data_IF_156068179489
#
_entry.id   IF_156068179489
#
_cell.length_a   1.000
_cell.length_b   1.000
_cell.length_c   1.000
_cell.angle_alpha   90.00
_cell.angle_beta   90.00
_cell.angle_gamma   90.00
#
_symmetry.space_group_name_H-M   'P 1'
#
loop_
_entity.id
_entity.type
_entity.pdbx_description
1 polymer ?
#
# COMPACT_ATOMS: atom_id res chain seq x y z
N UNK A 1 3.63 -6.69 -53.93
CA UNK A 1 4.24 -8.11 -53.65
C UNK A 1 5.34 -9.02 -54.31
N UNK A 2 6.04 -8.31 -52.97
CA UNK A 2 7.49 -9.09 -53.00
C UNK A 2 7.83 -10.72 -53.21
N UNK A 3 7.89 -11.16 -54.71
CA UNK A 3 8.18 -12.14 -54.89
C UNK A 3 9.52 -12.15 -54.34
N UNK A 4 9.87 -12.44 -53.23
CA UNK A 4 10.95 -13.05 -53.02
C UNK A 4 11.88 -14.28 -53.55
N UNK A 5 12.51 -14.47 -54.76
CA UNK A 5 13.28 -15.32 -55.74
C UNK A 5 14.23 -15.65 -54.72
N UNK A 6 13.91 -16.39 -53.53
CA UNK A 6 15.13 -16.59 -52.72
C UNK A 6 14.02 -17.59 -51.76
N UNK A 7 13.60 -18.85 -52.26
CA UNK A 7 12.95 -19.90 -51.85
C UNK A 7 13.64 -21.03 -51.33
N UNK A 8 13.73 -21.13 -50.23
CA UNK A 8 14.41 -22.54 -50.18
C UNK A 8 14.42 -23.58 -50.15
N UNK A 9 15.06 -24.27 -51.46
CA UNK A 9 14.87 -25.37 -52.53
C UNK A 9 14.25 -26.63 -51.55
N UNK A 10 14.89 -26.93 -49.96
CA UNK A 10 14.54 -27.58 -49.35
C UNK A 10 14.08 -27.30 -48.04
N UNK A 11 13.19 -28.20 -47.46
CA UNK A 11 12.72 -28.19 -46.36
C UNK A 11 13.63 -28.38 -44.97
N UNK A 12 14.94 -29.33 -45.21
CA UNK A 12 15.70 -28.96 -44.50
C UNK A 12 16.34 -27.47 -44.21
N UNK A 13 16.77 -26.97 -45.37
CA UNK A 13 16.96 -25.82 -45.31
C UNK A 13 16.65 -24.09 -44.57
N UNK A 14 15.06 -24.74 -43.94
CA UNK A 14 14.40 -23.56 -43.20
C UNK A 14 14.92 -23.35 -41.65
N UNK A 15 15.08 -24.77 -41.00
CA UNK A 15 16.24 -25.08 -40.06
C UNK A 15 14.87 -25.25 -38.60
N UNK A 16 15.49 -24.49 -37.74
CA UNK A 16 14.62 -24.23 -36.42
C UNK A 16 13.67 -23.44 -37.30
N UNK A 17 11.98 -24.21 -36.54
CA UNK A 17 11.10 -22.75 -35.96
C UNK A 17 10.25 -22.88 -35.10
N UNK A 18 10.34 -21.28 -34.69
CA UNK A 18 9.64 -21.39 -33.34
C UNK A 18 8.37 -20.63 -33.45
N UNK A 19 7.55 -20.86 -33.29
CA UNK A 19 6.05 -20.32 -32.99
C UNK A 19 5.77 -19.29 -32.03
N UNK A 20 5.69 -18.21 -32.26
CA UNK A 20 5.68 -17.23 -31.19
C UNK A 20 4.02 -16.91 -30.90
N UNK A 21 3.14 -17.00 -31.71
CA UNK A 21 2.08 -16.55 -31.53
C UNK A 21 0.85 -16.98 -32.13
N UNK A 22 -0.72 -17.64 -32.03
CA UNK A 22 -1.65 -17.72 -32.55
C UNK A 22 -2.96 -16.78 -32.51
N UNK A 23 -3.57 -16.15 -33.32
CA UNK A 23 -4.80 -15.55 -33.06
C UNK A 23 -5.68 -15.30 -34.13
N UNK A 24 -7.04 -15.22 -33.66
CA UNK A 24 -8.19 -15.47 -34.37
C UNK A 24 -8.32 -13.76 -34.98
N UNK A 25 -8.49 -14.05 -36.33
CA UNK A 25 -8.57 -12.45 -36.73
C UNK A 25 -10.10 -12.77 -37.73
N UNK A 26 -10.78 -13.72 -37.57
CA UNK A 26 -12.51 -13.48 -38.03
C UNK A 26 -12.64 -15.07 -38.25
N UNK A 27 -13.71 -15.53 -38.49
CA UNK A 27 -14.68 -16.61 -38.51
C UNK A 27 -13.65 -17.45 -39.57
N UNK A 28 -13.29 -18.96 -38.90
CA UNK A 28 -12.38 -19.51 -39.25
C UNK A 28 -11.11 -19.66 -39.97
N UNK A 29 -10.74 -17.75 -39.35
CA UNK A 29 -9.49 -17.67 -39.85
C UNK A 29 -8.47 -16.97 -38.83
N UNK A 30 -7.28 -18.33 -38.76
CA UNK A 30 -6.51 -17.73 -37.70
C UNK A 30 -5.13 -17.63 -38.42
N UNK A 31 -4.35 -16.24 -37.28
CA UNK A 31 -2.87 -15.60 -37.62
C UNK A 31 -2.23 -16.43 -36.69
N UNK A 32 -1.15 -16.82 -37.65
CA UNK A 32 0.16 -17.31 -37.17
C UNK A 32 1.64 -16.87 -37.12
N UNK A 33 1.83 -16.21 -36.34
CA UNK A 33 3.37 -15.50 -36.00
C UNK A 33 4.35 -16.62 -35.72
N UNK A 34 5.89 -16.62 -36.62
CA UNK A 34 6.58 -17.64 -36.46
C UNK A 34 7.68 -16.53 -37.10
N UNK A 35 9.11 -17.74 -36.09
CA UNK A 35 10.32 -17.17 -36.79
C UNK A 35 11.21 -18.69 -37.23
N UNK A 36 11.33 -18.25 -37.78
CA UNK A 36 12.42 -19.64 -38.78
C UNK A 36 14.21 -19.47 -38.73
N UNK A 37 14.59 -20.31 -38.54
CA UNK A 37 16.31 -20.33 -39.17
C UNK A 37 17.27 -19.18 -37.95
N UNK A 38 18.00 -18.61 -38.74
CA UNK A 38 19.02 -17.68 -38.03
C UNK A 38 18.06 -16.55 -36.76
N UNK A 39 16.69 -16.06 -37.18
CA UNK A 39 16.20 -15.38 -35.74
C UNK A 39 15.20 -16.18 -35.24
N UNK A 40 15.20 -17.55 -35.36
CA UNK A 40 14.61 -18.35 -34.40
C UNK A 40 15.54 -18.67 -33.21
N UNK A 41 16.84 -18.93 -33.73
CA UNK A 41 17.92 -19.14 -32.82
C UNK A 41 18.27 -18.51 -32.33
N UNK A 42 18.45 -17.04 -32.76
CA UNK A 42 18.71 -15.64 -31.77
C UNK A 42 17.85 -15.68 -30.93
N UNK A 43 16.48 -15.44 -31.34
CA UNK A 43 15.18 -15.75 -30.28
C UNK A 43 15.38 -16.55 -28.97
N UNK A 44 15.32 -17.85 -29.42
CA UNK A 44 15.89 -18.92 -28.35
C UNK A 44 16.92 -18.85 -27.29
N UNK A 45 18.18 -18.44 -28.02
CA UNK A 45 19.58 -18.20 -27.47
C UNK A 45 19.52 -16.93 -26.47
N UNK A 46 18.66 -15.78 -26.85
CA UNK A 46 18.51 -14.34 -25.67
C UNK A 46 17.70 -14.61 -24.50
N UNK A 47 16.13 -15.69 -25.06
CA UNK A 47 15.33 -16.17 -23.91
C UNK A 47 15.85 -17.29 -22.83
N UNK A 48 17.34 -17.75 -23.51
CA UNK A 48 18.07 -18.74 -22.75
C UNK A 48 19.12 -18.15 -21.73
N UNK A 49 19.64 -17.07 -22.32
CA UNK A 49 20.23 -16.20 -21.47
C UNK A 49 19.71 -15.54 -20.51
N UNK A 50 18.59 -15.02 -21.11
CA UNK A 50 17.72 -13.89 -19.70
C UNK A 50 17.28 -15.09 -18.35
N UNK A 51 17.40 -16.04 -19.14
CA UNK A 51 16.35 -17.46 -18.07
C UNK A 51 17.55 -17.88 -16.96
N UNK A 52 18.94 -17.66 -17.45
CA UNK A 52 19.99 -18.35 -16.88
C UNK A 52 20.55 -17.05 -16.21
N UNK A 53 20.15 -16.16 -16.67
CA UNK A 53 20.81 -14.68 -15.58
C UNK A 53 19.98 -14.90 -14.31
N UNK A 54 18.60 -14.96 -14.37
CA UNK A 54 17.65 -15.14 -13.36
C UNK A 54 18.34 -16.43 -12.02
N UNK A 55 18.53 -17.58 -12.66
CA UNK A 55 18.80 -18.69 -12.60
C UNK A 55 20.27 -18.57 -11.41
N UNK A 56 20.86 -17.46 -12.00
CA UNK A 56 21.97 -16.54 -11.24
C UNK A 56 21.88 -16.30 -10.18
N UNK A 57 20.84 -15.29 -10.05
CA UNK A 57 20.15 -14.28 -8.97
C UNK A 57 19.63 -14.81 -8.09
N UNK A 58 18.96 -15.80 -8.48
CA UNK A 58 18.21 -17.27 -7.64
C UNK A 58 19.29 -18.11 -6.87
N UNK A 59 20.44 -18.12 -7.74
CA UNK A 59 21.99 -18.89 -6.81
C UNK A 59 21.15 -20.49 -7.04
N UNK A 60 20.28 -21.03 -8.35
CA UNK A 60 20.01 -22.30 -8.69
C UNK A 60 20.04 -22.75 -9.98
N UNK A 61 19.78 -24.22 -10.22
CA UNK A 61 20.35 -24.58 -11.56
C UNK A 61 19.10 -23.81 -12.17
N UNK A 62 19.19 -23.58 -13.83
CA UNK A 62 18.61 -23.69 -14.83
C UNK A 62 16.80 -24.02 -14.63
N UNK A 63 16.84 -25.68 -14.47
CA UNK A 63 16.06 -26.47 -14.01
C UNK A 63 15.11 -25.97 -12.79
N UNK A 64 15.43 -25.64 -11.66
CA UNK A 64 15.28 -25.30 -10.15
C UNK A 64 14.45 -23.72 -10.03
N UNK A 65 14.76 -23.31 -11.22
CA UNK A 65 14.09 -21.34 -11.22
C UNK A 65 13.06 -21.36 -11.16
N UNK A 66 11.94 -22.56 -11.28
CA UNK A 66 10.70 -22.12 -11.16
C UNK A 66 10.26 -23.02 -10.08
N UNK A 67 10.58 -23.70 -9.40
CA UNK A 67 10.44 -24.13 -7.88
C UNK A 67 11.30 -23.04 -6.83
N UNK A 68 12.16 -22.84 -6.87
CA UNK A 68 12.52 -21.55 -6.30
C UNK A 68 11.96 -20.11 -6.23
N UNK A 69 11.36 -19.85 -7.42
CA UNK A 69 10.40 -18.76 -7.47
C UNK A 69 9.36 -18.74 -6.32
N UNK A 70 8.49 -20.00 -7.19
CA UNK A 70 7.52 -20.30 -6.36
C UNK A 70 7.59 -20.38 -4.81
N UNK A 71 8.73 -21.12 -3.69
CA UNK A 71 8.76 -20.98 -2.75
C UNK A 71 9.63 -19.89 -2.29
N UNK A 72 9.56 -18.67 -3.15
CA UNK A 72 10.34 -17.39 -2.58
C UNK A 72 9.08 -16.42 -2.05
N UNK A 73 8.13 -16.74 -3.40
CA UNK A 73 6.67 -16.00 -3.37
C UNK A 73 5.75 -16.66 -2.13
N UNK A 74 5.50 -17.85 -1.91
CA UNK A 74 4.92 -18.66 -0.76
C UNK A 74 5.31 -18.11 0.56
N UNK A 75 7.04 -17.16 0.50
CA UNK A 75 8.11 -17.11 1.64
C UNK A 75 7.05 -15.96 1.89
N UNK A 76 7.10 -15.12 1.04
CA UNK A 76 6.61 -13.41 0.53
C UNK A 76 5.43 -13.76 1.58
N UNK A 77 4.41 -14.44 0.92
CA UNK A 77 3.15 -14.29 1.74
C UNK A 77 2.92 -14.52 3.24
N UNK A 78 3.56 -15.62 3.51
CA UNK A 78 4.05 -16.26 4.58
C UNK A 78 4.41 -14.65 5.60
N UNK A 79 5.21 -14.01 5.43
CA UNK A 79 6.19 -13.00 5.77
C UNK A 79 4.93 -11.70 6.00
N UNK A 80 4.52 -11.66 4.83
CA UNK A 80 2.98 -10.62 4.70
C UNK A 80 2.22 -11.13 6.24
N UNK A 81 1.95 -12.21 5.98
CA UNK A 81 0.55 -12.28 7.14
C UNK A 81 0.89 -12.11 8.14
N UNK A 82 2.17 -12.84 8.46
CA UNK A 82 3.17 -12.77 10.16
C UNK A 82 2.92 -11.10 10.23
N UNK A 83 3.59 -10.29 9.30
CA UNK A 83 3.70 -8.99 10.10
C UNK A 83 2.44 -8.32 10.00
N UNK A 84 1.25 -8.87 9.26
CA UNK A 84 -0.04 -7.74 9.33
C UNK A 84 -0.49 -8.51 10.71
N UNK A 85 -0.75 -9.89 11.49
CA UNK A 85 -0.58 -10.66 12.68
C UNK A 85 -0.02 -9.62 13.42
N UNK A 86 1.43 -9.33 13.33
CA UNK A 86 1.85 -8.71 14.63
C UNK A 86 1.93 -7.20 14.67
N UNK A 87 1.43 -6.74 13.58
CA UNK A 87 0.79 -5.40 13.87
C UNK A 87 -0.45 -5.24 14.28
N UNK A 88 -1.31 -6.22 13.77
CA UNK A 88 -2.87 -6.00 14.51
C UNK A 88 -3.00 -6.54 16.20
N UNK A 89 -1.61 -7.40 16.62
CA UNK A 89 -1.58 -7.23 17.81
C UNK A 89 -1.28 -6.16 18.79
N UNK A 90 -0.09 -5.11 17.94
CA UNK A 90 0.38 -3.99 18.95
C UNK A 90 -0.87 -3.06 18.74
N UNK A 91 -1.62 -2.87 17.35
CA UNK A 91 -2.76 -2.09 17.67
C UNK A 91 -3.92 -2.41 18.79
N UNK A 92 -3.77 -3.86 19.16
CA UNK A 92 -4.46 -4.06 20.02
C UNK A 92 -4.13 -3.80 21.18
N UNK A 93 -2.91 -4.06 21.72
CA UNK A 93 -2.62 -3.83 22.85
C UNK A 93 -2.11 -2.44 22.98
N UNK A 94 -2.27 -1.20 22.19
CA UNK A 94 -2.19 0.03 22.37
C UNK A 94 -3.40 0.42 22.76
N UNK A 95 -4.78 -0.16 21.83
CA UNK A 95 -6.36 0.01 22.88
C UNK A 95 -6.51 -0.21 23.94
N UNK A 96 -5.95 -0.88 24.52
CA UNK A 96 -5.98 -1.59 25.72
C UNK A 96 -5.68 -0.54 27.02
N UNK A 97 -4.60 0.13 26.52
CA UNK A 97 -3.90 1.30 27.52
C UNK A 97 -4.77 2.31 27.18
N UNK A 98 -5.35 2.99 26.21
CA UNK A 98 -6.01 4.12 25.97
C UNK A 98 -7.05 4.78 26.43
N UNK A 99 -7.94 3.91 26.78
CA UNK A 99 -9.25 4.44 28.28
C UNK A 99 -8.20 5.06 29.34
N UNK A 100 -7.84 4.22 29.81
CA UNK A 100 -6.75 4.71 31.29
C UNK A 100 -6.41 6.13 31.13
N UNK A 101 -5.74 6.41 29.79
CA UNK A 101 -4.84 7.73 29.68
C UNK A 101 -6.44 8.87 28.53
N UNK A 102 -7.03 8.15 29.06
CA UNK A 102 -8.29 9.64 27.93
C UNK A 102 -8.49 10.35 28.87
N UNK A 103 -8.46 11.89 28.75
CA UNK A 103 -9.22 12.85 29.92
C UNK A 103 -10.53 13.34 29.03
N UNK A 104 -11.34 13.45 30.93
CA UNK A 104 -12.71 14.16 30.67
C UNK A 104 -12.49 15.56 30.45
N UNK A 105 -13.07 15.70 28.85
CA UNK A 105 -13.25 17.37 28.90
C UNK A 105 -15.14 17.33 28.25
N UNK A 106 -15.36 18.61 29.39
CA UNK A 106 -16.74 18.26 28.78
C UNK A 106 -17.60 17.50 28.99
N UNK A 107 -17.58 16.89 30.07
CA UNK A 107 -18.14 15.24 30.02
C UNK A 107 -18.18 14.13 29.02
N UNK A 108 -17.29 14.36 27.93
CA UNK A 108 -16.86 13.78 26.56
C UNK A 108 -15.41 12.85 27.24
N UNK A 109 -15.23 11.57 26.70
CA UNK A 109 -13.76 10.90 27.11
C UNK A 109 -12.69 11.22 26.05
N UNK A 110 -11.89 12.13 25.89
CA UNK A 110 -10.92 12.42 24.70
C UNK A 110 -9.60 11.88 25.26
N UNK A 111 -9.39 11.52 24.19
CA UNK A 111 -8.24 10.64 23.49
C UNK A 111 -7.23 11.41 22.79
N UNK A 112 -5.95 12.09 23.58
CA UNK A 112 -5.27 12.88 22.34
C UNK A 112 -3.54 12.89 21.99
N UNK A 113 -2.67 12.06 21.76
CA UNK A 113 -1.63 11.06 21.77
C UNK A 113 -0.98 10.62 20.15
N UNK A 114 0.17 11.02 20.63
CA UNK A 114 1.30 10.63 19.26
C UNK A 114 1.44 8.90 19.12
N UNK A 115 1.38 9.06 18.03
CA UNK A 115 1.37 7.44 17.92
C UNK A 115 2.19 6.77 16.64
N UNK A 116 3.52 6.15 16.80
CA UNK A 116 4.25 5.71 15.31
C UNK A 116 3.55 4.65 14.42
N UNK A 117 3.24 5.31 13.45
CA UNK A 117 2.56 4.27 12.77
C UNK A 117 3.19 4.63 10.92
N UNK A 118 3.29 3.51 10.08
CA UNK A 118 3.91 3.59 8.99
C UNK A 118 2.88 4.08 7.92
N UNK A 119 1.82 4.18 8.09
CA UNK A 119 0.63 4.60 6.78
C UNK A 119 -0.27 5.88 7.49
N UNK A 120 -0.93 6.17 6.61
CA UNK A 120 -2.22 7.33 6.88
C UNK A 120 -3.25 6.38 7.57
N UNK A 121 -3.57 5.07 6.10
CA UNK A 121 -4.46 4.12 6.26
C UNK A 121 -4.83 3.69 7.95
N UNK A 122 -3.45 3.21 8.68
CA UNK A 122 -2.99 2.58 9.60
C UNK A 122 -3.83 3.97 11.11
N UNK A 123 -3.23 5.34 10.76
CA UNK A 123 -3.26 5.72 11.50
C UNK A 123 -4.74 6.37 11.63
N UNK A 124 -5.80 6.17 10.62
CA UNK A 124 -6.97 6.91 9.84
C UNK A 124 -7.72 5.31 10.82
N UNK A 125 -7.32 4.05 10.78
CA UNK A 125 -7.98 2.61 11.18
C UNK A 125 -7.95 2.41 12.99
N UNK A 126 -6.48 3.05 13.32
CA UNK A 126 -6.45 3.03 14.84
C UNK A 126 -7.48 4.26 15.61
N UNK A 127 -7.85 5.49 14.63
CA UNK A 127 -8.62 6.28 15.47
C UNK A 127 -10.10 5.73 15.77
N UNK A 128 -10.51 5.55 14.23
CA UNK A 128 -11.91 4.34 14.04
C UNK A 128 -12.43 3.44 15.29
N UNK A 129 -10.89 2.54 15.44
CA UNK A 129 -11.14 1.46 16.57
C UNK A 129 -11.06 1.82 17.69
N UNK A 130 -10.25 2.68 17.72
CA UNK A 130 -10.85 3.54 19.32
C UNK A 130 -12.25 3.82 19.68
N UNK A 131 -12.75 4.78 19.01
CA UNK A 131 -14.04 5.51 19.10
C UNK A 131 -15.03 4.19 18.90
N UNK A 132 -14.91 3.23 18.26
CA UNK A 132 -16.06 2.20 18.35
C UNK A 132 -15.87 1.15 19.30
N UNK A 133 -14.27 0.95 19.48
CA UNK A 133 -14.14 -0.33 20.59
C UNK A 133 -14.40 -0.35 22.01
N UNK A 134 -14.00 1.41 22.10
CA UNK A 134 -13.55 1.61 23.40
C UNK A 134 -14.86 2.67 24.19
N UNK A 135 -14.44 3.14 25.42
CA UNK A 135 -15.60 4.16 25.86
C UNK A 135 -15.19 5.68 25.38
N UNK A 136 -13.72 6.32 24.78
CA UNK A 136 -13.59 7.43 24.03
C UNK A 136 -14.05 7.66 23.48
N UNK A 137 -14.42 9.12 23.83
CA UNK A 137 -16.07 9.59 22.79
C UNK A 137 -15.42 10.54 21.61
N UNK A 138 -14.24 10.80 21.61
CA UNK A 138 -13.15 11.90 21.10
C UNK A 138 -11.49 11.34 20.66
N UNK A 139 -11.27 11.00 19.87
CA UNK A 139 -9.62 10.36 19.73
C UNK A 139 -9.26 11.96 18.37
N UNK A 140 -8.06 12.15 18.75
CA UNK A 140 -7.06 12.86 18.08
C UNK A 140 -5.33 12.03 17.82
N UNK A 141 -5.36 11.34 16.91
CA UNK A 141 -4.38 10.64 16.91
C UNK A 141 -3.00 11.67 15.46
N UNK A 142 -1.51 11.63 16.29
CA UNK A 142 -0.95 12.41 15.54
C UNK A 142 0.58 11.24 14.88
N UNK A 143 0.67 11.53 13.84
CA UNK A 143 1.92 10.26 13.37
C UNK A 143 2.96 10.99 11.94
N UNK A 144 4.27 11.44 12.21
CA UNK A 144 5.22 11.69 11.26
C UNK A 144 5.53 10.45 10.81
N UNK A 145 4.91 10.33 9.57
CA UNK A 145 4.82 9.29 7.94
C UNK A 145 5.64 9.64 7.01
N UNK A 146 7.09 9.27 7.01
CA UNK A 146 8.01 9.11 5.68
C UNK A 146 8.37 11.23 5.61
N UNK A 147 8.72 11.68 6.75
CA UNK A 147 8.87 12.79 7.03
C UNK A 147 8.07 13.95 6.91
N UNK A 148 6.48 13.74 7.04
CA UNK A 148 5.26 14.46 6.62
C UNK A 148 4.54 13.74 7.77
N UNK A 149 3.65 15.03 8.25
CA UNK A 149 3.38 15.05 10.08
C UNK A 149 1.50 14.58 9.31
N UNK A 150 1.14 13.64 9.72
CA UNK A 150 -0.27 13.30 9.49
C UNK A 150 -0.95 13.27 11.01
N UNK A 151 -2.21 14.14 10.78
CA UNK A 151 -3.55 13.58 12.12
C UNK A 151 -4.78 13.26 11.60
N UNK A 152 -5.40 12.59 12.51
CA UNK A 152 -6.54 11.93 12.16
C UNK A 152 -7.35 11.96 13.76
N UNK A 153 -8.36 12.60 13.30
CA UNK A 153 -9.42 12.94 14.27
C UNK A 153 -10.86 12.36 14.25
N UNK A 154 -11.35 11.18 15.08
CA UNK A 154 -12.60 10.61 15.04
C UNK A 154 -13.84 10.70 16.75
N UNK A 155 -14.66 10.84 15.73
CA UNK A 155 -16.20 11.26 16.65
C UNK A 155 -16.90 9.94 16.90
N UNK A 156 -17.30 9.62 17.96
CA UNK A 156 -18.49 9.15 18.10
C UNK A 156 -19.69 10.13 17.09
N UNK A 157 -21.14 8.72 16.95
CA UNK A 157 -21.92 9.80 16.22
C UNK A 157 -22.58 10.41 16.73
N UNK A 158 -22.76 10.60 18.08
CA UNK A 158 -24.27 10.92 18.61
C UNK A 158 -22.69 11.94 19.61
N UNK A 159 -21.86 12.72 19.28
CA UNK A 159 -21.45 13.76 19.44
C UNK A 159 -21.14 15.07 19.02
N UNK A 160 -21.95 16.03 18.94
CA UNK A 160 -22.02 17.06 18.22
C UNK A 160 -20.96 18.19 17.72
N UNK A 161 -19.49 17.35 18.22
CA UNK A 161 -18.62 18.18 17.58
C UNK A 161 -18.08 17.94 16.27
N UNK A 162 -17.75 18.76 15.39
CA UNK A 162 -17.07 18.89 14.40
C UNK A 162 -15.74 18.82 14.67
N UNK A 163 -14.86 17.33 14.49
CA UNK A 163 -13.93 16.91 14.34
C UNK A 163 -12.96 17.34 13.38
N UNK A 164 -13.55 17.85 11.82
CA UNK A 164 -12.96 18.49 10.48
C UNK A 164 -12.42 19.37 11.06
N UNK A 165 -13.31 20.18 12.24
CA UNK A 165 -12.94 22.30 12.52
C UNK A 165 -11.74 21.82 13.03
N UNK A 166 -11.73 21.05 13.91
CA UNK A 166 -10.58 20.71 15.27
C UNK A 166 -8.79 20.38 14.38
N UNK A 167 -9.10 19.44 13.33
CA UNK A 167 -8.05 18.65 12.61
C UNK A 167 -7.80 19.84 11.20
N UNK A 168 -8.64 20.61 10.80
CA UNK A 168 -8.30 21.90 10.22
C UNK A 168 -7.44 22.70 10.50
N UNK A 169 -7.78 23.51 11.84
CA UNK A 169 -7.20 24.18 12.73
C UNK A 169 -5.57 23.81 12.96
N UNK A 170 -5.46 22.45 13.19
CA UNK A 170 -4.23 22.39 14.25
C UNK A 170 -3.32 21.80 12.34
N UNK A 171 -3.62 21.47 11.40
CA UNK A 171 -3.44 21.03 10.14
C UNK A 171 -2.56 22.64 9.54
N UNK A 172 -3.36 23.13 9.75
CA UNK A 172 -2.94 25.12 9.48
C UNK A 172 -1.62 25.44 10.13
N UNK A 173 -1.48 25.01 11.54
CA UNK A 173 0.02 25.29 12.00
C UNK A 173 1.02 24.59 11.24
N UNK A 174 0.87 23.71 10.39
CA UNK A 174 1.67 22.83 9.94
C UNK A 174 1.87 22.68 8.23
N UNK A 175 1.30 23.86 8.08
CA UNK A 175 1.10 24.21 6.29
C UNK A 175 0.29 23.23 5.45
N UNK A 176 -0.25 22.70 6.20
CA UNK A 176 -1.63 21.88 5.00
C UNK A 176 -2.99 22.00 5.66
N UNK A 177 -3.80 21.01 5.25
CA UNK A 177 -5.41 20.84 5.28
C UNK A 177 -5.61 19.96 5.77
N UNK A 178 -6.89 19.90 5.78
CA UNK A 178 -7.68 18.65 6.25
C UNK A 178 -9.02 18.07 5.56
N UNK A 179 -9.71 16.87 5.87
CA UNK A 179 -10.68 16.74 5.00
C UNK A 179 -11.91 17.19 5.75
N UNK A 180 -13.04 17.41 5.29
CA UNK A 180 -14.73 17.84 5.31
C UNK A 180 -15.31 17.30 5.83
N UNK A 181 -15.09 15.93 6.48
CA UNK A 181 -15.95 14.66 7.25
C UNK A 181 -15.80 15.45 8.49
N UNK A 182 -17.21 14.88 9.23
CA UNK A 182 -17.53 15.40 10.53
C UNK A 182 -17.43 14.62 11.11
N UNK A 183 -17.17 13.67 11.43
CA UNK A 183 -16.67 12.49 12.39
C UNK A 183 -15.56 11.92 12.36
N UNK A 184 -14.92 12.07 10.73
CA UNK A 184 -13.34 11.24 10.58
C UNK A 184 -12.78 12.33 9.59
N UNK A 185 -12.13 13.15 10.36
CA UNK A 185 -11.07 14.17 9.60
C UNK A 185 -9.95 13.74 9.41
N UNK A 186 -8.85 13.40 8.53
CA UNK A 186 -7.73 13.58 8.44
C UNK A 186 -6.96 14.64 7.77
N UNK A 187 -5.45 15.12 8.36
CA UNK A 187 -5.36 16.40 8.00
C UNK A 187 -3.55 15.85 8.03
N UNK A 188 -2.77 17.38 7.69
CA UNK A 188 -1.29 17.16 8.16
C UNK A 188 -0.64 18.09 7.15
N UNK A 189 0.69 18.24 7.63
CA UNK A 189 1.23 19.30 6.40
C UNK A 189 3.03 18.93 6.65
N UNK A 190 3.67 19.60 5.67
CA UNK A 190 5.24 19.44 5.51
C UNK A 190 5.68 19.83 6.75
N UNK A 191 5.61 21.05 7.19
CA UNK A 191 6.29 21.89 8.69
C UNK A 191 6.77 20.47 9.76
N UNK A 192 7.95 20.83 10.29
CA UNK A 192 8.65 20.16 11.75
C UNK A 192 7.36 21.01 12.61
N UNK A 193 6.75 19.56 13.64
CA UNK A 193 5.56 19.61 14.74
C UNK A 193 6.42 19.83 16.07
N UNK A 194 5.76 20.79 16.86
CA UNK A 194 5.64 20.65 18.23
C UNK A 194 4.43 19.84 18.71
N UNK A 195 4.81 18.35 18.95
CA UNK A 195 3.41 17.22 18.83
C UNK A 195 2.67 18.12 20.64
N UNK A 196 3.77 18.74 21.83
CA UNK A 196 3.01 19.19 22.89
C UNK A 196 1.93 20.34 22.46
N UNK A 197 2.59 21.32 21.59
CA UNK A 197 1.59 22.45 21.24
C UNK A 197 0.25 22.15 20.55
N UNK A 198 0.35 21.28 19.69
CA UNK A 198 -0.32 20.90 18.90
C UNK A 198 -1.62 20.02 19.98
N UNK A 199 -1.04 19.45 20.73
CA UNK A 199 -2.14 18.47 21.92
C UNK A 199 -2.29 19.59 22.87
N UNK A 200 -2.08 20.22 23.18
CA UNK A 200 -2.95 21.52 23.90
C UNK A 200 -3.81 22.21 23.37
N UNK A 201 -3.63 22.78 22.14
CA UNK A 201 -4.62 23.42 21.37
C UNK A 201 -5.67 22.89 20.81
N UNK A 202 -5.23 20.87 20.30
CA UNK A 202 -6.52 20.11 20.13
C UNK A 202 -7.93 20.31 21.73
N UNK A 203 -7.12 20.13 22.87
CA UNK A 203 -7.78 19.77 23.96
C UNK A 203 -8.26 21.19 23.99
N UNK A 204 -7.96 22.44 23.82
CA UNK A 204 -8.33 24.31 24.06
C UNK A 204 -9.47 23.79 22.99
N UNK A 205 -9.90 23.92 21.68
CA UNK A 205 -10.26 23.44 20.90
C UNK A 205 -11.49 23.23 20.88
N UNK A 206 -11.07 21.53 21.24
CA UNK A 206 -12.46 20.79 22.07
C UNK A 206 -13.04 21.05 23.19
N UNK A 207 -12.71 22.13 23.98
CA UNK A 207 -13.43 22.53 25.06
C UNK A 207 -14.28 23.87 24.89
N UNK A 208 -14.04 24.28 23.85
CA UNK A 208 -14.54 25.33 23.42
C UNK A 208 -15.79 25.08 22.61
N UNK A 209 -15.45 24.32 22.05
CA UNK A 209 -16.81 23.50 20.79
C UNK A 209 -17.88 23.04 21.57
N UNK A 210 -17.62 22.39 22.38
CA UNK A 210 -18.33 20.95 23.24
C UNK A 210 -19.47 21.52 24.23
#
# INVERSE_FOLDING_TARGET
>A
VSRGLGDVYKRQDVGLIVLLQESSIGSNLRRVEMLSGKLAYEFLSNAYKSYKSVSNILNVSVEDVPLKLKSQLETLEDFEEKFKNIRSKEITSLVSNIEDNAEIINNQKVYVDEVNLDSPNELRNLALQIVNDTQVDITLLYSSINGKNSIVGATKNNIKLNISSVVTEISKLYGGGASKDENLSIGGGPNSFDTVKALKLAKEIISKES
#
